data_IF_735407939532
#
_entry.id   IF_735407939532
#
_cell.length_a   1.000
_cell.length_b   1.000
_cell.length_c   1.000
_cell.angle_alpha   90.00
_cell.angle_beta   90.00
_cell.angle_gamma   90.00
#
_symmetry.space_group_name_H-M   'P 1'
#
loop_
_entity.id
_entity.type
_entity.pdbx_description
1 polymer ?
#
# COMPACT_ATOMS: atom_id res chain seq x y z
N UNK A 1 -6.48 4.62 21.83
CA UNK A 1 -5.17 4.59 21.66
C UNK A 1 -4.14 4.04 22.17
N UNK A 2 -4.00 3.45 23.81
CA UNK A 2 -2.79 2.59 23.96
C UNK A 2 -2.92 1.09 24.21
N UNK A 3 -4.24 0.73 23.46
CA UNK A 3 -4.22 -1.15 23.25
C UNK A 3 -4.08 -1.08 22.12
N UNK A 4 -3.93 -0.54 20.79
CA UNK A 4 -4.01 -0.70 19.71
C UNK A 4 -2.38 -1.09 19.46
N UNK A 5 -1.69 0.30 20.24
CA UNK A 5 -0.25 0.14 19.72
C UNK A 5 0.39 -0.69 20.36
N UNK A 6 -0.19 -1.78 21.38
CA UNK A 6 0.58 -2.68 21.85
C UNK A 6 0.20 -4.05 21.10
N UNK A 7 -1.02 -4.14 20.56
CA UNK A 7 -1.52 -5.47 19.54
C UNK A 7 -0.77 -5.56 18.23
N UNK A 8 -0.39 -3.83 17.69
CA UNK A 8 0.21 -3.68 16.64
C UNK A 8 1.15 -3.02 16.57
N UNK A 9 2.75 -3.30 16.76
CA UNK A 9 3.93 -2.80 16.81
C UNK A 9 4.30 -2.53 15.44
N UNK A 10 5.22 -1.45 15.16
CA UNK A 10 5.47 -0.93 14.01
C UNK A 10 6.22 -1.86 12.69
N UNK A 11 6.41 -2.89 13.26
CA UNK A 11 6.90 -4.29 12.55
C UNK A 11 5.88 -5.00 11.84
N UNK A 12 5.21 -5.16 12.80
CA UNK A 12 3.85 -6.10 12.22
C UNK A 12 2.91 -5.14 11.27
N UNK A 13 2.93 -3.85 11.06
CA UNK A 13 2.41 -3.39 10.06
C UNK A 13 2.75 -3.40 8.91
N UNK A 14 4.66 -2.87 8.88
CA UNK A 14 4.92 -3.28 7.99
C UNK A 14 5.27 -4.56 7.25
N UNK A 15 5.16 -5.71 7.95
CA UNK A 15 5.07 -6.76 7.25
C UNK A 15 3.59 -7.20 6.67
N UNK A 16 2.48 -6.55 7.51
CA UNK A 16 0.80 -6.89 6.83
C UNK A 16 1.03 -6.00 5.66
N UNK A 17 1.57 -5.03 5.60
CA UNK A 17 1.47 -4.24 4.63
C UNK A 17 2.05 -4.82 3.34
N UNK A 18 3.46 -5.35 3.61
CA UNK A 18 4.35 -5.88 2.26
C UNK A 18 3.62 -7.46 1.97
N UNK A 19 2.67 -8.15 2.97
CA UNK A 19 2.29 -9.38 2.29
C UNK A 19 1.08 -8.67 1.71
N UNK A 20 0.25 -7.54 2.09
CA UNK A 20 -0.55 -7.49 1.00
C UNK A 20 -0.34 -6.80 0.13
N UNK A 21 0.49 -6.04 -0.38
CA UNK A 21 1.34 -5.26 -1.61
C UNK A 21 2.16 -6.88 -2.58
N UNK A 22 2.30 -8.04 -1.98
CA UNK A 22 3.19 -9.03 -2.76
C UNK A 22 1.36 -9.85 -3.18
N UNK A 23 0.82 -10.11 -1.96
CA UNK A 23 -0.76 -10.49 -2.96
C UNK A 23 -1.27 -9.41 -3.89
N UNK A 24 -1.53 -8.50 -3.53
CA UNK A 24 -1.82 -7.68 -5.07
C UNK A 24 -0.90 -7.45 -6.25
N UNK A 25 0.43 -8.10 -6.14
CA UNK A 25 1.04 -7.79 -7.30
C UNK A 25 0.64 -8.94 -7.99
N UNK A 26 1.01 -10.45 -7.25
CA UNK A 26 0.14 -11.33 -7.90
C UNK A 26 -1.28 -11.58 -8.53
N UNK A 27 -2.41 -10.79 -8.09
CA UNK A 27 -3.32 -11.00 -8.47
C UNK A 27 -3.54 -9.59 -9.55
N UNK A 28 -2.50 -8.75 -9.62
CA UNK A 28 -2.48 -7.72 -10.75
C UNK A 28 -2.38 -8.61 -11.74
N UNK A 29 -2.01 -9.68 -11.85
CA UNK A 29 -2.16 -10.66 -13.39
C UNK A 29 -3.18 -11.59 -13.29
N UNK A 30 -4.26 -11.84 -12.45
CA UNK A 30 -5.46 -12.57 -12.21
C UNK A 30 -6.22 -12.42 -12.85
N UNK A 31 -6.49 -12.91 -13.83
CA UNK A 31 -7.81 -12.58 -14.78
C UNK A 31 -9.13 -13.16 -13.61
N UNK A 32 -9.62 -12.37 -12.89
CA UNK A 32 -11.21 -12.88 -12.24
C UNK A 32 -12.35 -13.68 -12.80
N UNK A 33 -12.44 -13.20 -14.16
CA UNK A 33 -13.46 -13.93 -14.78
C UNK A 33 -12.99 -15.30 -15.63
N UNK A 34 -11.65 -15.52 -15.99
CA UNK A 34 -11.41 -16.22 -17.11
C UNK A 34 -10.54 -17.58 -15.91
N UNK A 35 -10.07 -16.77 -14.90
CA UNK A 35 -9.78 -17.95 -13.93
C UNK A 35 -8.24 -18.45 -14.54
N UNK A 36 -7.58 -17.30 -15.25
CA UNK A 36 -6.18 -17.51 -16.16
C UNK A 36 -4.99 -16.11 -15.89
N UNK A 37 -3.88 -16.24 -15.77
CA UNK A 37 -2.71 -15.47 -15.67
C UNK A 37 -2.34 -14.32 -17.00
N UNK A 38 -2.49 -13.31 -17.06
CA UNK A 38 -2.10 -12.29 -18.29
C UNK A 38 -1.05 -11.78 -17.98
N UNK A 39 0.40 -11.93 -18.30
CA UNK A 39 1.48 -11.59 -17.96
C UNK A 39 1.98 -10.60 -19.35
N UNK A 40 1.14 -10.77 -20.20
CA UNK A 40 1.77 -9.84 -21.46
C UNK A 40 0.57 -8.38 -21.63
N UNK A 41 -0.43 -8.28 -20.58
CA UNK A 41 -1.32 -7.36 -20.60
C UNK A 41 -0.80 -6.20 -19.69
N UNK A 42 -0.13 -4.72 -20.50
CA UNK A 42 0.29 -3.84 -19.98
C UNK A 42 -0.02 -3.28 -18.82
N UNK A 43 -1.40 -3.34 -18.68
CA UNK A 43 -2.27 -2.76 -18.00
C UNK A 43 -1.88 -3.42 -16.04
N UNK A 44 -2.02 -4.66 -16.36
CA UNK A 44 -1.38 -5.64 -15.37
C UNK A 44 -0.02 -5.02 -14.70
N UNK A 45 0.61 -4.29 -15.06
CA UNK A 45 1.84 -3.73 -14.79
C UNK A 45 2.12 -2.10 -13.71
N UNK A 46 0.84 -1.89 -13.96
CA UNK A 46 0.39 -0.22 -13.38
C UNK A 46 0.37 -0.99 -12.01
N UNK A 47 0.07 -1.79 -11.08
CA UNK A 47 -0.32 -2.31 -9.75
C UNK A 47 1.72 -2.80 -9.00
N UNK A 48 2.18 -3.24 -10.14
CA UNK A 48 3.67 -3.79 -9.70
C UNK A 48 4.31 -2.04 -9.50
N UNK A 49 4.02 -1.56 -10.72
CA UNK A 49 4.84 0.09 -10.66
C UNK A 49 4.85 1.11 -9.30
N UNK A 50 3.09 1.02 -8.95
CA UNK A 50 2.92 1.67 -7.77
C UNK A 50 3.42 1.07 -6.51
N UNK A 51 3.52 0.02 -6.41
CA UNK A 51 3.71 -1.24 -5.40
C UNK A 51 5.13 -0.94 -5.15
N UNK A 52 6.20 -1.08 -6.12
CA UNK A 52 7.83 -0.19 -6.04
C UNK A 52 7.91 0.70 -5.44
N UNK A 53 7.35 1.85 -5.70
CA UNK A 53 7.09 3.31 -4.50
C UNK A 53 6.95 2.95 -3.38
N UNK A 54 5.68 1.81 -3.35
CA UNK A 54 5.28 2.06 -1.63
C UNK A 54 5.99 0.87 -1.35
N UNK A 55 7.15 -0.02 -1.65
CA UNK A 55 7.90 -0.96 -0.91
C UNK A 55 9.47 -0.08 -0.66
N UNK A 56 9.55 1.02 -1.49
CA UNK A 56 10.61 1.85 -1.04
C UNK A 56 10.13 2.93 -0.04
N UNK A 57 8.93 2.92 0.18
CA UNK A 57 8.18 4.04 1.35
C UNK A 57 8.63 3.30 2.63
N UNK A 58 8.15 1.87 2.53
CA UNK A 58 8.44 0.67 4.07
C UNK A 58 9.56 0.77 4.12
N UNK A 59 10.20 1.11 3.23
CA UNK A 59 11.57 0.07 3.57
C UNK A 59 12.57 1.44 3.90
N UNK A 60 12.03 2.76 4.03
CA UNK A 60 12.67 4.23 4.41
C UNK A 60 12.15 4.14 5.90
N UNK A 61 10.93 3.62 5.78
CA UNK A 61 10.16 4.07 7.24
C UNK A 61 10.91 3.13 8.55
N UNK A 62 10.87 1.81 7.62
CA UNK A 62 11.87 0.88 8.51
C UNK A 62 13.18 1.13 8.85
N UNK A 63 13.94 1.85 8.20
CA UNK A 63 15.13 1.94 8.38
C UNK A 63 15.61 3.17 9.31
N UNK A 64 14.58 4.64 8.95
CA UNK A 64 14.90 5.32 10.14
C UNK A 64 13.81 5.20 11.50
N UNK A 65 13.05 4.24 11.46
CA UNK A 65 12.67 3.98 12.55
C UNK A 65 13.76 2.87 13.86
N UNK A 66 13.88 1.81 12.27
CA UNK A 66 15.51 1.22 13.41
C UNK A 66 16.88 2.06 14.02
N UNK A 67 17.08 3.12 12.93
CA UNK A 67 18.69 3.81 12.76
C UNK A 67 18.52 4.79 14.24
N UNK A 68 17.01 5.38 14.40
CA UNK A 68 16.53 6.69 15.19
C UNK A 68 16.91 8.00 14.56
N UNK A 69 16.89 7.83 13.06
CA UNK A 69 17.45 8.87 12.38
C UNK A 69 16.08 10.15 12.11
N UNK A 70 16.06 11.11 11.83
CA UNK A 70 15.67 12.22 11.73
C UNK A 70 15.21 12.16 10.13
N UNK A 71 13.77 12.86 10.14
CA UNK A 71 12.94 12.54 8.76
C UNK A 71 13.71 14.04 8.16
N UNK A 72 13.90 13.19 6.45
CA UNK A 72 14.51 14.02 5.27
C UNK A 72 13.99 14.59 4.27
N UNK A 73 14.22 15.34 3.73
CA UNK A 73 13.74 15.67 2.23
C UNK A 73 13.02 14.51 1.43
N UNK A 74 14.18 13.81 1.30
CA UNK A 74 13.54 12.80 0.27
C UNK A 74 12.47 11.76 0.35
N UNK A 75 12.65 11.28 1.84
CA UNK A 75 11.72 10.72 2.63
C UNK A 75 10.48 11.29 2.58
N UNK A 76 10.87 12.55 2.52
CA UNK A 76 8.86 13.37 2.16
C UNK A 76 8.33 13.57 0.84
N UNK A 77 9.39 13.47 0.22
CA UNK A 77 8.58 13.34 -1.43
C UNK A 77 8.57 11.96 -2.05
N UNK A 78 8.95 10.96 -1.26
CA UNK A 78 8.34 9.68 -1.25
C UNK A 78 6.54 9.45 -0.65
N UNK A 79 6.65 9.94 0.30
CA UNK A 79 5.45 10.20 1.25
C UNK A 79 4.43 10.94 0.52
N UNK A 80 4.75 11.88 -0.32
CA UNK A 80 3.66 12.57 -0.97
C UNK A 80 3.72 12.03 -2.50
N UNK A 81 4.07 11.14 -3.47
CA UNK A 81 3.95 10.40 -4.33
C UNK A 81 2.88 9.29 -3.60
N UNK A 82 3.53 8.70 -2.81
CA UNK A 82 2.20 7.88 -2.11
C UNK A 82 0.83 8.50 -1.57
N UNK A 83 0.78 9.54 -1.31
CA UNK A 83 -0.33 10.16 -1.48
C UNK A 83 -1.34 10.17 -2.65
N UNK A 84 -0.44 10.53 -3.56
CA UNK A 84 -1.00 10.72 -5.16
C UNK A 84 -1.66 8.75 -5.52
N UNK A 85 -0.46 8.21 -4.92
CA UNK A 85 -1.05 6.43 -5.08
C UNK A 85 -1.91 6.38 -4.44
N UNK A 86 -2.85 6.57 -3.32
CA UNK A 86 -3.61 6.49 -2.18
C UNK A 86 -4.75 7.06 -3.34
N UNK A 87 -5.12 7.88 -3.84
CA UNK A 87 -5.88 7.95 -4.95
C UNK A 87 -6.11 6.79 -6.35
N UNK A 88 -4.92 6.24 -6.53
CA UNK A 88 -5.35 4.87 -7.32
C UNK A 88 -5.57 3.92 -6.80
N UNK A 89 -4.87 3.84 -5.60
CA UNK A 89 -6.11 2.74 -4.72
C UNK A 89 -7.52 2.64 -3.96
N UNK A 90 -7.78 3.95 -4.31
CA UNK A 90 -9.56 4.44 -4.25
C UNK A 90 -10.13 4.02 -5.08
N UNK A 91 -9.70 4.45 -6.43
CA UNK A 91 -10.17 4.04 -7.72
C UNK A 91 -10.50 2.23 -7.85
N UNK A 92 -9.24 1.64 -7.69
CA UNK A 92 -9.22 0.12 -7.75
C UNK A 92 -10.02 -0.78 -6.57
N UNK A 93 -10.39 -0.02 -5.69
CA UNK A 93 -11.69 -0.56 -4.49
C UNK A 93 -12.69 0.01 -5.35
N UNK A 94 -13.01 0.66 -5.87
CA UNK A 94 -14.42 1.05 -6.71
C UNK A 94 -14.30 -0.19 -8.01
N UNK A 95 -13.24 -0.23 -8.75
CA UNK A 95 -13.19 -1.19 -9.72
C UNK A 95 -13.23 -2.55 -9.45
N UNK A 96 -12.84 -3.15 -8.20
CA UNK A 96 -13.08 -4.15 -7.42
C UNK A 96 -14.31 -4.32 -7.39
N UNK A 97 -15.61 -3.58 -6.41
CA UNK A 97 -16.51 -3.07 -6.03
C UNK A 97 -17.73 -3.63 -7.50
N UNK A 98 -17.45 -3.08 -8.84
CA UNK A 98 -17.98 -3.10 -9.90
C UNK A 98 -17.74 -4.72 -10.76
N UNK A 99 -16.58 -4.88 -10.52
CA UNK A 99 -16.18 -6.59 -10.94
C UNK A 99 -17.11 -7.48 -9.79
N UNK A 100 -17.43 -7.64 -8.27
CA UNK A 100 -18.18 -7.90 -8.05
C UNK A 100 -19.47 -8.11 -7.57
N UNK A 101 -19.65 -6.83 -8.36
CA UNK A 101 -20.96 -6.41 -8.14
C UNK A 101 -21.71 -6.76 -10.06
N UNK A 102 -21.02 -7.36 -10.44
CA UNK A 102 -21.05 -8.01 -12.05
C UNK A 102 -21.78 -8.81 -11.79
N UNK A 103 -21.41 -9.57 -11.03
CA UNK A 103 -22.37 -11.54 -10.95
C UNK A 103 -23.31 -11.62 -11.18
N UNK A 104 -24.29 -10.73 -11.18
CA UNK A 104 -25.66 -10.48 -11.41
C UNK A 104 -26.17 -10.79 -12.87
N UNK A 105 -25.10 -9.83 -13.80
CA UNK A 105 -25.53 -9.68 -14.92
C UNK A 105 -24.92 -10.42 -15.67
N UNK A 106 -24.00 -12.19 -15.55
CA UNK A 106 -23.51 -12.77 -16.72
C UNK A 106 -23.82 -14.31 -15.92
N UNK A 107 -24.89 -14.19 -15.28
CA UNK A 107 -25.69 -15.67 -15.00
C UNK A 107 -24.59 -17.12 -14.46
N UNK A 108 -25.15 -17.67 -14.31
CA UNK A 108 -24.33 -18.86 -12.97
C UNK A 108 -23.57 -19.73 -14.54
N UNK A 109 -23.38 -19.52 -15.47
CA UNK A 109 -23.42 -20.22 -16.50
C UNK A 109 -21.82 -20.67 -17.61
N UNK A 110 -21.73 -18.92 -17.21
CA UNK A 110 -19.79 -18.61 -17.72
C UNK A 110 -19.07 -17.80 -16.79
N UNK A 111 -18.95 -17.91 -15.64
CA UNK A 111 -18.74 -17.74 -14.65
C UNK A 111 -17.47 -18.72 -13.63
N UNK A 112 -16.67 -18.46 -13.63
CA UNK A 112 -15.80 -19.80 -12.63
C UNK A 112 -15.95 -19.51 -11.39
N UNK A 113 -15.99 -20.82 -10.80
CA UNK A 113 -16.73 -20.67 -9.21
C UNK A 113 -15.51 -20.30 -8.29
N UNK A 114 -14.25 -20.03 -9.08
CA UNK A 114 -13.46 -18.77 -8.23
C UNK A 114 -13.80 -17.65 -8.13
N UNK A 115 -14.82 -17.29 -8.89
CA UNK A 115 -14.78 -15.39 -9.25
C UNK A 115 -15.30 -14.80 -8.18
N UNK A 116 -15.94 -15.40 -7.45
CA UNK A 116 -16.49 -14.89 -6.05
C UNK A 116 -15.68 -14.42 -4.87
N UNK A 117 -14.59 -15.33 -5.00
CA UNK A 117 -14.02 -15.58 -3.68
C UNK A 117 -12.45 -14.42 -4.24
N UNK A 118 -12.38 -14.90 -5.09
CA UNK A 118 -11.27 -14.31 -5.78
C UNK A 118 -11.03 -12.78 -5.96
N UNK A 119 -12.40 -12.17 -6.21
CA UNK A 119 -13.05 -10.60 -6.68
C UNK A 119 -13.15 -10.47 -5.04
N UNK A 120 -13.81 -10.81 -4.04
CA UNK A 120 -14.13 -10.91 -2.86
C UNK A 120 -12.56 -10.22 -2.14
N UNK A 121 -11.42 -11.59 -2.23
CA UNK A 121 -9.97 -11.22 -1.50
C UNK A 121 -9.74 -10.19 -2.07
N UNK A 122 -9.31 -9.75 -3.62
CA UNK A 122 -9.32 -8.62 -4.05
C UNK A 122 -9.15 -7.28 -3.39
N UNK A 123 -11.06 -7.11 -3.25
CA UNK A 123 -11.56 -6.38 -2.62
C UNK A 123 -11.05 -5.53 -1.74
N UNK A 124 -11.14 -6.64 -0.38
CA UNK A 124 -10.71 -6.71 0.85
C UNK A 124 -9.11 -6.27 1.00
N UNK A 125 -8.42 -7.27 0.40
CA UNK A 125 -6.84 -6.48 -0.17
C UNK A 125 -6.59 -4.84 -0.72
N UNK A 126 -7.06 -4.16 -1.39
CA UNK A 126 -7.56 -3.26 -1.44
C UNK A 126 -8.16 -2.05 -0.84
N UNK A 127 -8.78 -2.33 -0.15
CA UNK A 127 -9.49 -1.95 1.29
C UNK A 127 -8.84 -2.24 2.26
N UNK A 128 -7.89 -2.82 2.95
CA UNK A 128 -6.79 -3.32 3.81
C UNK A 128 -5.48 -2.40 3.60
N UNK A 129 -5.37 -1.76 2.07
CA UNK A 129 -4.26 -1.79 1.82
C UNK A 129 -3.88 -0.19 2.41
N UNK A 130 -4.94 0.92 1.98
CA UNK A 130 -5.08 2.22 2.65
C UNK A 130 -5.06 2.56 4.11
N UNK A 131 -6.00 1.73 4.62
CA UNK A 131 -5.75 1.76 6.02
C UNK A 131 -4.60 1.19 6.75
N UNK A 132 -4.16 0.61 6.25
CA UNK A 132 -2.33 0.07 6.72
C UNK A 132 -1.48 1.48 6.46
N UNK A 133 -1.73 2.02 5.45
CA UNK A 133 -0.51 3.00 4.15
C UNK A 133 -1.06 4.23 5.40
N UNK A 134 -1.93 4.72 6.06
CA UNK A 134 -2.83 5.45 6.94
C UNK A 134 -2.22 5.26 8.34
N UNK A 135 -1.85 4.28 8.81
CA UNK A 135 -1.52 3.63 10.04
C UNK A 135 0.21 4.09 10.14
N UNK A 136 0.90 3.40 8.77
CA UNK A 136 2.12 3.51 8.37
C UNK A 136 2.59 4.88 8.60
N UNK A 137 1.65 6.34 8.24
CA UNK A 137 1.83 7.92 8.02
C UNK A 137 2.15 8.27 9.51
N UNK A 138 0.86 7.64 10.23
CA UNK A 138 0.67 7.59 11.60
C UNK A 138 2.07 7.26 12.48
N UNK A 139 2.75 6.14 12.14
CA UNK A 139 2.99 5.37 12.81
C UNK A 139 4.87 6.16 12.54
N UNK A 140 5.16 6.60 11.03
CA UNK A 140 6.14 7.48 10.47
C UNK A 140 6.08 8.40 11.82
N UNK A 141 5.10 9.49 11.72
CA UNK A 141 4.97 10.97 12.22
C UNK A 141 5.44 10.45 14.43
N UNK A 142 4.74 9.48 14.27
CA UNK A 142 5.41 9.25 15.90
C UNK A 142 6.68 8.29 16.10
N UNK A 143 7.40 8.12 15.34
CA UNK A 143 8.64 7.42 15.67
C UNK A 143 9.71 8.40 15.12
N UNK A 144 9.46 8.99 14.29
CA UNK A 144 10.53 9.90 12.83
C UNK A 144 10.41 11.11 13.92
N UNK A 145 8.82 11.78 13.81
CA UNK A 145 8.95 13.00 13.91
C UNK A 145 8.48 13.76 12.50
N UNK A 146 7.89 14.95 13.16
CA UNK A 146 7.25 15.81 11.86
C UNK A 146 8.56 16.36 11.56
N UNK A 147 8.29 16.73 9.88
CA UNK A 147 9.14 17.15 8.56
C UNK A 147 9.58 18.53 9.54
N UNK A 148 10.10 19.09 10.12
CA UNK A 148 10.48 20.14 10.62
C UNK A 148 11.91 20.61 10.12
N UNK A 149 12.46 21.39 8.60
CA UNK A 149 13.33 21.89 7.83
C UNK A 149 14.16 23.30 7.72
N UNK A 150 13.17 23.97 9.38
CA UNK A 150 14.07 24.94 9.41
C UNK A 150 15.35 24.95 10.52
N UNK A 151 15.04 23.63 11.14
CA UNK A 151 16.05 23.52 12.11
C UNK A 151 17.18 22.53 11.38
N UNK A 152 16.78 21.36 10.03
CA UNK A 152 18.00 21.14 9.64
C UNK A 152 19.09 21.79 8.96
N UNK A 153 18.92 22.94 8.45
CA UNK A 153 20.35 23.89 8.76
C UNK A 153 20.93 24.70 9.56
N UNK A 154 20.05 24.24 10.80
CA UNK A 154 20.95 24.47 12.17
C UNK A 154 21.63 23.69 12.45
N UNK A 155 21.14 22.67 12.55
CA UNK A 155 22.27 21.31 13.32
C UNK A 155 23.14 20.75 11.83
N UNK A 156 23.07 21.24 11.16
CA UNK A 156 24.52 20.93 10.17
C UNK A 156 25.55 21.79 10.59
N UNK A 157 25.74 23.12 11.14
CA UNK A 157 26.66 24.30 11.30
C UNK A 157 27.39 23.30 12.87
N UNK A 158 27.30 22.30 12.97
CA UNK A 158 28.13 21.28 13.80
C UNK A 158 29.95 21.81 13.50
N UNK A 159 30.18 22.63 12.70
CA UNK A 159 31.84 23.09 12.14
C UNK A 159 32.00 24.83 11.97
N UNK A 160 30.85 25.39 12.75
CA UNK A 160 31.03 26.67 13.15
C UNK A 160 31.52 26.69 14.33
#
# INVERSE_FOLDING_TARGET
>A
MNTLSKIITWKRNIFASLLVLLTLVILSFYGVYTNQFYFLKPDNYIIPILTSVHFLYLYVVWFKISEDELPDPKMRNIEYVLYAIMIVYAFKIYDSTMVLNSIDVYGEHVIPVSFKPMATLSLVLYSILPILTFYTFWLRKRYVGIYNFENYNDNLNIWQ
#
